data_IF_873304370448
#
_entry.id   IF_873304370448
#
_cell.length_a   1.000
_cell.length_b   1.000
_cell.length_c   1.000
_cell.angle_alpha   90.00
_cell.angle_beta   90.00
_cell.angle_gamma   90.00
#
_symmetry.space_group_name_H-M   'P 1'
#
loop_
_entity.id
_entity.type
_entity.pdbx_description
1 polymer ?
#
# COMPACT_ATOMS: atom_id res chain seq x y z
N UNK A 1 -18.61 -2.89 -9.41
CA UNK A 1 -17.18 -2.56 -9.47
C UNK A 1 -16.72 -3.05 -10.97
N UNK A 2 -15.83 -2.75 -11.51
CA UNK A 2 -15.18 -3.16 -12.56
C UNK A 2 -14.97 -4.61 -12.44
N UNK A 3 -15.08 -5.32 -14.07
CA UNK A 3 -14.76 -6.93 -14.17
C UNK A 3 -13.35 -6.88 -13.71
N UNK A 4 -12.33 -5.94 -14.43
CA UNK A 4 -11.06 -6.15 -14.12
C UNK A 4 -10.63 -6.61 -12.79
N UNK A 5 -11.32 -6.08 -12.02
CA UNK A 5 -11.15 -6.15 -10.60
C UNK A 5 -11.87 -7.63 -9.94
N UNK A 6 -11.82 -8.90 -10.63
CA UNK A 6 -13.10 -9.50 -10.09
C UNK A 6 -11.73 -10.94 -10.69
N UNK A 7 -11.81 -11.56 -9.95
CA UNK A 7 -10.67 -12.90 -10.07
C UNK A 7 -10.59 -14.13 -9.70
N UNK A 8 -10.16 -15.17 -10.20
CA UNK A 8 -9.88 -16.61 -9.49
C UNK A 8 -8.62 -16.26 -8.46
N UNK A 9 -8.52 -16.85 -7.52
CA UNK A 9 -7.64 -16.93 -6.79
C UNK A 9 -5.86 -17.34 -7.73
N UNK A 10 -6.37 -18.33 -8.66
CA UNK A 10 -5.51 -18.64 -9.71
C UNK A 10 -5.17 -17.75 -10.51
N UNK A 11 -5.76 -16.93 -11.02
CA UNK A 11 -5.54 -15.83 -11.99
C UNK A 11 -4.94 -14.56 -11.03
N UNK A 12 -5.10 -13.90 -9.73
CA UNK A 12 -4.52 -13.82 -9.12
C UNK A 12 -2.91 -13.87 -8.41
N UNK A 13 -2.94 -15.35 -8.86
CA UNK A 13 -1.24 -15.26 -8.53
C UNK A 13 -0.70 -15.39 -9.60
N UNK A 14 -1.22 -15.53 -10.86
CA UNK A 14 -0.64 -15.30 -11.81
C UNK A 14 -0.51 -14.17 -12.30
N UNK A 15 -1.13 -13.05 -11.92
CA UNK A 15 -1.00 -11.80 -11.98
C UNK A 15 -0.01 -11.38 -11.35
N UNK A 16 0.23 -11.72 -10.17
CA UNK A 16 1.38 -11.15 -9.28
C UNK A 16 2.36 -12.05 -9.37
N UNK A 17 2.58 -12.90 -9.70
CA UNK A 17 3.78 -13.63 -10.74
C UNK A 17 4.76 -12.70 -11.05
N UNK A 18 3.56 -12.29 -12.44
CA UNK A 18 4.25 -10.92 -13.25
C UNK A 18 4.45 -10.03 -12.91
N UNK A 19 4.11 -9.71 -12.22
CA UNK A 19 4.25 -8.04 -11.81
C UNK A 19 5.50 -8.24 -10.35
N UNK A 20 5.98 -9.10 -10.24
CA UNK A 20 6.86 -9.61 -9.55
C UNK A 20 8.35 -9.00 -10.15
N UNK A 21 8.20 -9.18 -11.49
CA UNK A 21 9.47 -8.53 -12.75
C UNK A 21 9.41 -7.65 -12.20
N UNK A 22 9.01 -6.85 -12.09
CA UNK A 22 8.58 -5.25 -12.57
C UNK A 22 8.56 -4.29 -10.80
N UNK A 23 7.95 -5.30 -9.98
CA UNK A 23 7.93 -4.78 -8.80
C UNK A 23 8.54 -5.47 -7.83
N UNK A 24 9.31 -5.13 -7.00
CA UNK A 24 10.17 -5.72 -5.86
C UNK A 24 9.17 -6.78 -4.75
N UNK A 25 8.26 -5.68 -4.59
CA UNK A 25 7.00 -6.64 -3.50
C UNK A 25 5.82 -6.86 -3.91
N UNK A 26 5.03 -7.86 -4.23
CA UNK A 26 3.77 -7.74 -4.71
C UNK A 26 3.61 -8.43 -3.84
N UNK A 27 2.28 -8.22 -3.08
CA UNK A 27 1.62 -9.25 -1.57
C UNK A 27 -0.07 -9.38 -2.02
N UNK A 28 -0.93 -10.20 -1.35
CA UNK A 28 -2.32 -9.65 -1.13
C UNK A 28 -2.31 -9.72 0.55
N UNK A 29 -3.52 -8.88 0.53
CA UNK A 29 -3.86 -8.80 1.93
C UNK A 29 -5.06 -8.80 2.26
N UNK A 30 -5.71 -9.75 3.15
CA UNK A 30 -7.39 -10.01 3.24
C UNK A 30 -8.00 -8.48 3.95
N UNK A 31 -9.27 -8.57 2.90
CA UNK A 31 -9.73 -7.39 3.36
C UNK A 31 -10.50 -7.11 4.25
N UNK A 32 -11.03 -8.17 4.71
CA UNK A 32 -11.82 -8.93 5.79
C UNK A 32 -10.91 -8.61 7.26
N UNK A 33 -9.95 -9.13 7.24
CA UNK A 33 -8.32 -9.08 8.33
C UNK A 33 -8.36 -7.36 8.08
N UNK A 34 -8.41 -6.94 7.59
CA UNK A 34 -8.19 -4.98 7.26
C UNK A 34 -9.17 -4.47 8.38
N UNK A 35 -10.64 -4.82 7.86
CA UNK A 35 -12.02 -3.94 8.42
C UNK A 35 -12.11 -4.72 9.75
N UNK A 36 -11.59 -6.07 10.35
CA UNK A 36 -11.42 -6.37 11.31
C UNK A 36 -10.13 -5.83 12.60
N UNK A 37 -9.77 -5.59 11.85
CA UNK A 37 -8.59 -4.90 12.48
C UNK A 37 -8.90 -3.14 12.84
N UNK A 38 -9.20 -2.35 11.79
CA UNK A 38 -9.96 -1.35 12.02
C UNK A 38 -10.39 -0.92 13.16
N UNK A 39 -11.76 -2.38 13.58
CA UNK A 39 -12.78 -2.13 14.70
C UNK A 39 -12.04 -2.26 16.09
N UNK A 40 -11.06 -3.10 16.10
CA UNK A 40 -10.29 -3.70 16.85
C UNK A 40 -9.50 -2.28 17.66
N UNK A 41 -8.64 -1.38 16.51
CA UNK A 41 -7.66 -0.42 17.07
C UNK A 41 -8.83 0.32 17.34
N UNK A 42 -10.24 1.34 16.55
CA UNK A 42 -11.34 1.94 17.05
C UNK A 42 -11.72 1.67 18.81
N UNK A 43 -11.84 0.43 18.91
CA UNK A 43 -12.37 -0.29 20.04
C UNK A 43 -10.95 -0.15 21.58
N UNK A 44 -9.87 0.65 20.96
CA UNK A 44 -8.87 0.78 21.55
C UNK A 44 -7.54 -0.59 22.06
N UNK A 45 -8.31 -1.82 21.30
CA UNK A 45 -7.24 -2.98 21.13
C UNK A 45 -5.84 -2.68 20.72
N UNK A 46 -5.25 -2.44 21.01
CA UNK A 46 -3.89 -2.57 20.66
C UNK A 46 -2.73 -3.75 20.33
N UNK A 47 -3.65 -4.69 20.94
CA UNK A 47 -2.63 -6.05 21.12
C UNK A 47 -2.22 -6.42 19.40
N UNK A 48 -2.60 -6.44 18.05
CA UNK A 48 -2.07 -6.74 16.84
C UNK A 48 -1.80 -5.34 16.16
N UNK A 49 -0.69 -5.82 15.33
CA UNK A 49 -0.07 -5.21 14.74
C UNK A 49 -0.13 -5.42 12.80
N UNK A 50 -0.44 -4.50 12.59
CA UNK A 50 -0.18 -4.34 11.21
C UNK A 50 1.38 -4.78 10.65
N UNK A 51 0.96 -5.28 9.67
CA UNK A 51 2.35 -6.13 9.13
C UNK A 51 2.97 -5.20 8.30
N UNK A 52 2.20 -3.97 7.67
CA UNK A 52 2.69 -3.17 6.85
C UNK A 52 3.19 -2.05 7.50
N UNK A 53 3.18 -1.76 8.81
CA UNK A 53 4.30 -1.10 9.60
C UNK A 53 5.60 -1.98 10.24
N UNK A 54 5.38 -3.05 10.17
CA UNK A 54 6.28 -3.80 10.62
C UNK A 54 7.59 -3.62 9.59
N UNK A 55 6.54 -3.95 8.30
CA UNK A 55 8.11 -3.98 6.80
C UNK A 55 8.49 -2.46 7.11
N UNK A 56 7.82 -1.47 7.38
CA UNK A 56 8.28 -0.03 7.14
C UNK A 56 8.71 0.60 8.69
N UNK A 57 9.31 -0.62 9.57
CA UNK A 57 10.17 -0.14 11.11
C UNK A 57 9.70 1.00 11.47
N UNK A 58 8.40 0.70 11.54
CA UNK A 58 7.46 1.87 12.35
C UNK A 58 7.07 0.99 13.75
N UNK A 59 7.21 2.15 14.89
CA UNK A 59 6.70 1.80 15.95
C UNK A 59 5.58 1.70 16.47
N UNK A 60 4.38 2.55 15.26
CA UNK A 60 3.17 2.14 15.89
C UNK A 60 2.49 2.30 13.99
N UNK A 61 1.38 1.68 13.91
CA UNK A 61 0.09 1.87 12.85
C UNK A 61 0.41 3.33 12.58
N UNK A 62 -0.09 3.17 11.15
CA UNK A 62 0.00 3.88 9.58
C UNK A 62 -1.12 4.93 10.49
N UNK A 63 -1.29 5.81 10.68
CA UNK A 63 -2.80 6.97 11.19
C UNK A 63 -3.56 6.36 9.81
N UNK A 64 -2.91 6.40 8.71
CA UNK A 64 -3.55 6.58 6.97
C UNK A 64 -3.15 5.36 6.08
N UNK A 65 -3.89 4.21 6.26
CA UNK A 65 -3.90 3.06 5.60
C UNK A 65 -3.69 3.22 4.15
N UNK A 66 -3.21 3.28 3.08
CA UNK A 66 -3.71 3.52 1.81
C UNK A 66 -4.54 2.37 1.28
N UNK A 67 -4.05 0.98 1.82
CA UNK A 67 -4.53 -0.27 1.49
C UNK A 67 -6.37 -0.06 2.09
N UNK A 68 -6.11 0.03 3.62
CA UNK A 68 -8.06 0.08 4.00
C UNK A 68 -8.13 1.37 3.31
N UNK A 69 -8.09 2.12 2.91
CA UNK A 69 -8.51 3.21 1.81
C UNK A 69 -9.04 2.57 0.77
N UNK A 70 -8.10 1.99 -0.09
CA UNK A 70 -8.52 1.73 -1.42
C UNK A 70 -9.61 0.07 -1.04
N UNK A 71 -9.67 -0.22 0.43
CA UNK A 71 -10.86 -1.40 0.42
C UNK A 71 -11.53 -0.96 0.42
N UNK A 72 -12.20 0.58 1.47
CA UNK A 72 -13.39 1.05 1.48
C UNK A 72 -13.68 1.33 0.34
N UNK A 73 -13.11 2.07 -0.35
CA UNK A 73 -13.62 2.94 -1.82
C UNK A 73 -13.54 1.86 -3.12
N UNK A 74 -13.10 1.04 -2.88
CA UNK A 74 -13.15 0.08 -4.26
C UNK A 74 -12.53 0.68 -4.94
N UNK A 75 -11.03 1.31 -5.01
CA UNK A 75 -10.28 1.79 -5.84
C UNK A 75 -8.44 1.15 -5.38
N UNK A 76 -8.21 2.43 -6.40
CA UNK A 76 -6.51 2.33 -6.29
C UNK A 76 -6.11 3.59 -5.51
N UNK A 77 -5.04 2.96 -4.69
CA UNK A 77 -4.64 4.04 -3.89
C UNK A 77 -3.13 4.25 -3.86
N UNK A 78 -2.60 5.67 -4.39
CA UNK A 78 -0.71 5.15 -4.04
C UNK A 78 -0.50 6.23 -2.96
N UNK A 79 0.51 5.91 -2.64
CA UNK A 79 1.29 6.66 -0.99
C UNK A 79 2.50 6.61 -1.86
N UNK A 80 3.39 7.30 -1.19
CA UNK A 80 4.92 7.03 -1.02
C UNK A 80 5.26 7.02 0.42
N UNK A 81 6.35 6.16 0.75
CA UNK A 81 6.67 5.82 1.66
C UNK A 81 8.26 6.30 1.97
N UNK A 82 8.83 6.49 3.33
CA UNK A 82 10.07 7.12 3.36
C UNK A 82 11.48 6.20 4.14
N UNK A 83 11.84 5.20 4.02
CA UNK A 83 12.45 4.68 4.84
C UNK A 83 14.49 4.69 4.63
N UNK A 84 14.83 4.98 5.62
CA UNK A 84 16.22 5.11 5.47
C UNK A 84 16.88 5.75 4.68
N UNK A 85 16.61 7.07 3.98
CA UNK A 85 16.56 7.94 2.91
C UNK A 85 16.37 7.19 1.47
N UNK A 86 15.76 6.23 1.63
CA UNK A 86 15.14 5.79 0.47
C UNK A 86 13.66 6.00 0.36
N UNK A 87 13.43 6.34 -0.94
CA UNK A 87 11.40 6.66 -1.54
C UNK A 87 11.23 5.10 -2.22
N UNK A 88 10.09 5.04 -1.40
CA UNK A 88 9.37 3.76 -1.95
C UNK A 88 7.71 4.35 -2.68
N UNK A 89 7.50 3.50 -3.79
CA UNK A 89 6.28 3.99 -4.40
C UNK A 89 5.38 2.74 -3.79
N UNK A 90 3.90 2.89 -2.95
CA UNK A 90 3.17 1.93 -2.50
C UNK A 90 1.93 2.15 -3.12
N UNK A 91 1.53 1.14 -4.21
CA UNK A 91 0.30 1.15 -5.06
C UNK A 91 -0.77 0.20 -4.37
N UNK A 92 -1.45 0.18 -4.13
CA UNK A 92 -2.43 0.03 -3.36
C UNK A 92 -4.06 -0.32 -3.80
N UNK A 93 -4.16 -1.93 -4.65
CA UNK A 93 -5.53 -1.90 -5.17
C UNK A 93 -6.27 -3.12 -5.06
N UNK A 94 -8.19 -2.69 -5.02
CA UNK A 94 -9.04 -3.33 -4.66
C UNK A 94 -9.21 -4.52 -5.37
N UNK A 95 -9.26 -5.10 -5.25
CA UNK A 95 -9.56 -6.43 -6.03
C UNK A 95 -10.46 -7.66 -5.23
N UNK A 96 -11.06 -8.73 -5.78
CA UNK A 96 -12.32 -9.56 -5.43
C UNK A 96 -11.77 -10.99 -5.83
N UNK A 97 -11.52 -11.95 -5.14
CA UNK A 97 -10.61 -13.03 -5.27
C UNK A 97 -11.54 -13.92 -4.83
N UNK A 98 -12.39 -14.57 -6.27
CA UNK A 98 -13.42 -15.89 -5.73
C UNK A 98 -14.49 -15.36 -4.69
N UNK A 99 -14.84 -13.60 -5.15
CA UNK A 99 -15.79 -13.24 -4.10
C UNK A 99 -15.83 -12.64 -2.83
N UNK A 100 -14.33 -12.69 -2.21
CA UNK A 100 -13.94 -11.95 -0.77
C UNK A 100 -13.30 -10.87 -1.38
N UNK A 101 -13.28 -9.88 -0.75
CA UNK A 101 -12.39 -8.36 -0.96
C UNK A 101 -11.05 -8.80 -0.22
N UNK A 102 -10.34 -8.12 -1.25
CA UNK A 102 -8.75 -7.62 -0.87
C UNK A 102 -7.60 -6.91 -1.54
N UNK A 103 -7.12 -6.79 -0.96
CA UNK A 103 -5.66 -5.51 -1.50
C UNK A 103 -4.82 -6.20 -1.47
N UNK A 104 -4.60 -5.78 -3.50
CA UNK A 104 -3.10 -6.31 -3.77
C UNK A 104 -2.13 -4.67 -3.76
N UNK A 105 -1.26 -5.10 -3.14
CA UNK A 105 0.05 -3.95 -2.83
C UNK A 105 0.79 -4.12 -3.79
N UNK A 106 1.56 -3.29 -4.22
CA UNK A 106 2.48 -3.56 -5.23
C UNK A 106 3.47 -2.68 -4.91
N UNK A 107 5.09 -2.58 -4.38
CA UNK A 107 6.07 -1.60 -3.93
C UNK A 107 6.80 -1.79 -4.69
N UNK A 108 7.86 -0.51 -4.92
CA UNK A 108 8.80 -0.54 -5.89
C UNK A 108 9.70 0.84 -5.04
N UNK A 109 10.53 0.50 -5.27
CA UNK A 109 12.16 1.20 -4.99
C UNK A 109 12.36 2.70 -5.88
N UNK A 110 11.89 3.48 -5.71
CA UNK A 110 12.25 5.21 -6.55
C UNK A 110 13.40 5.41 -6.56
N UNK A 111 14.43 5.00 -5.83
CA UNK A 111 15.86 5.63 -5.61
C UNK A 111 16.59 5.28 -6.86
N UNK A 112 16.32 3.93 -7.69
CA UNK A 112 17.17 2.98 -8.20
C UNK A 112 16.44 3.57 -10.14
N UNK A 113 15.34 4.91 -9.48
CA UNK A 113 14.68 5.00 -10.91
C UNK A 113 15.09 6.28 -11.24
N UNK A 114 15.69 7.34 -9.67
CA UNK A 114 15.19 8.35 -10.33
C UNK A 114 17.04 8.67 -10.64
N UNK A 115 16.95 9.61 -11.46
CA UNK A 115 18.51 10.45 -12.18
C UNK A 115 18.42 11.58 -11.87
N UNK A 116 18.21 12.17 -11.17
CA UNK A 116 18.47 13.76 -10.80
C UNK A 116 19.66 14.18 -9.80
N UNK A 117 20.22 15.13 -9.69
CA UNK A 117 21.21 15.37 -9.02
C UNK A 117 20.57 15.66 -7.50
N UNK A 118 21.61 15.94 -6.04
CA UNK A 118 21.02 15.81 -4.97
C UNK A 118 19.98 17.01 -4.50
N UNK A 119 20.02 18.32 -5.15
CA UNK A 119 19.65 19.33 -5.32
C UNK A 119 17.48 19.15 -5.14
N UNK A 120 18.08 18.50 -6.98
CA UNK A 120 16.90 17.95 -7.68
C UNK A 120 15.98 16.63 -6.73
N UNK A 121 16.94 15.72 -5.98
CA UNK A 121 16.16 14.76 -5.45
C UNK A 121 15.56 15.31 -3.62
N UNK A 122 16.40 16.33 -3.25
CA UNK A 122 15.93 16.72 -1.92
C UNK A 122 14.29 17.46 -2.13
N UNK A 123 14.70 18.20 -3.33
CA UNK A 123 13.10 18.81 -3.51
C UNK A 123 11.88 18.01 -3.88
N UNK A 124 12.27 16.75 -4.72
CA UNK A 124 11.61 15.76 -5.15
C UNK A 124 10.86 15.08 -3.45
N UNK A 125 11.68 14.87 -2.87
CA UNK A 125 11.26 14.41 -1.41
C UNK A 125 10.19 15.07 -0.53
N UNK A 126 10.21 16.37 -0.58
CA UNK A 126 9.72 17.00 -0.03
C UNK A 126 8.47 17.42 -0.50
N UNK A 127 8.00 17.22 -2.10
CA UNK A 127 7.17 17.35 -2.64
C UNK A 127 6.38 16.54 -2.44
N UNK A 128 6.55 14.93 -2.00
CA UNK A 128 6.00 13.70 -2.15
C UNK A 128 5.75 13.58 -0.82
N UNK A 129 6.43 13.86 0.10
CA UNK A 129 6.10 14.11 1.35
C UNK A 129 4.61 14.81 1.55
N UNK A 130 4.77 16.12 1.16
CA UNK A 130 3.81 16.99 1.28
C UNK A 130 2.24 16.18 0.88
N UNK A 131 2.26 15.57 -0.09
CA UNK A 131 1.72 14.53 -1.39
C UNK A 131 0.72 14.01 -0.40
N UNK A 132 1.79 12.83 0.38
CA UNK A 132 1.01 11.91 1.45
C UNK A 132 0.23 12.49 2.41
N UNK A 133 0.84 13.54 2.88
CA UNK A 133 -0.32 14.32 3.84
C UNK A 133 -1.35 14.64 3.45
N UNK A 134 -1.24 15.57 2.40
CA UNK A 134 -2.74 16.13 1.64
C UNK A 134 -3.58 15.02 1.38
N UNK A 135 -2.89 13.92 0.73
CA UNK A 135 -3.66 12.61 0.49
C UNK A 135 -4.90 11.78 1.79
N UNK A 136 -3.68 12.43 2.56
CA UNK A 136 -4.53 11.31 3.77
C UNK A 136 -5.18 12.30 4.81
N UNK A 137 -4.87 13.82 4.69
CA UNK A 137 -5.64 14.62 6.00
C UNK A 137 -7.07 15.39 5.38
N UNK A 138 -7.38 14.62 4.10
CA UNK A 138 -8.05 15.43 3.36
C UNK A 138 -9.28 14.65 3.42
#
# INVERSE_FOLDING_TARGET
>A
MNKQDQMTMQEAERKMESLREVFQVVRLVDGEMLMDREKRINAGDLSETCQCYSFWKKDKECENCSSLLALKEQTQKIKFEFLDLQVFQVISRYVEIDGRPYVMEMIQNLDESIQIDQEGYDKLISKLSGYNEKLYTD
#
